data_IF_252105272445
#
_entry.id   IF_252105272445
#
_cell.length_a   1.000
_cell.length_b   1.000
_cell.length_c   1.000
_cell.angle_alpha   90.00
_cell.angle_beta   90.00
_cell.angle_gamma   90.00
#
_symmetry.space_group_name_H-M   'P 1'
#
loop_
_entity.id
_entity.type
_entity.pdbx_description
1 polymer ?
#
# COMPACT_ATOMS: atom_id res chain seq x y z
N UNK A 1 22.71 24.72 25.45
CA UNK A 1 22.64 23.91 24.19
C UNK A 1 21.80 22.82 24.11
N UNK A 2 20.49 23.47 23.90
CA UNK A 2 19.45 22.30 23.49
C UNK A 2 19.27 21.24 23.05
N UNK A 3 19.87 20.33 23.28
CA UNK A 3 19.42 18.98 23.47
C UNK A 3 18.15 18.24 23.06
N UNK A 4 17.38 18.68 23.09
CA UNK A 4 16.06 18.92 22.72
C UNK A 4 15.31 19.58 21.69
N UNK A 5 16.46 20.12 21.36
CA UNK A 5 16.17 20.87 19.92
C UNK A 5 16.13 19.84 18.45
N UNK A 6 17.37 19.33 18.56
CA UNK A 6 18.05 18.19 17.75
C UNK A 6 17.37 16.42 18.21
N UNK A 7 16.74 16.43 18.66
CA UNK A 7 15.74 15.66 19.13
C UNK A 7 14.36 15.70 18.47
N UNK A 8 14.10 17.00 18.57
CA UNK A 8 12.12 17.44 17.85
C UNK A 8 12.96 17.06 16.23
N UNK A 9 14.03 17.77 15.65
CA UNK A 9 14.24 17.66 14.52
C UNK A 9 14.82 16.36 13.67
N UNK A 10 15.42 15.49 14.48
CA UNK A 10 15.74 14.09 14.21
C UNK A 10 14.06 13.78 14.17
N UNK A 11 13.03 13.49 15.24
CA UNK A 11 11.78 12.55 14.89
C UNK A 11 10.97 13.61 14.07
N UNK A 12 11.24 14.39 13.26
CA UNK A 12 10.41 15.52 12.60
C UNK A 12 11.13 15.06 11.25
N UNK A 13 11.75 13.95 10.89
CA UNK A 13 12.66 13.57 9.82
C UNK A 13 12.66 12.12 9.57
N UNK A 14 12.15 11.51 10.88
CA UNK A 14 11.69 9.99 11.04
C UNK A 14 9.60 10.12 10.55
N UNK A 15 9.25 11.09 11.44
CA UNK A 15 7.83 11.09 10.82
C UNK A 15 7.50 12.87 10.03
N UNK A 16 7.44 13.08 8.81
CA UNK A 16 7.36 14.57 8.68
C UNK A 16 5.83 14.92 9.07
N UNK A 17 5.14 13.94 8.55
CA UNK A 17 3.63 14.44 8.62
C UNK A 17 3.35 14.31 10.23
N UNK A 18 4.05 13.68 11.30
CA UNK A 18 3.56 13.61 12.66
C UNK A 18 3.54 14.98 13.54
N UNK A 19 2.93 14.78 14.90
CA UNK A 19 2.53 16.42 15.47
C UNK A 19 3.97 16.88 16.09
N UNK A 20 5.27 16.25 16.08
CA UNK A 20 6.60 16.81 16.27
C UNK A 20 7.31 17.52 15.33
N UNK A 21 6.51 16.96 14.04
CA UNK A 21 6.97 17.73 12.57
C UNK A 21 6.15 18.83 12.44
N UNK A 22 5.23 19.29 12.92
CA UNK A 22 4.24 20.79 12.83
C UNK A 22 4.77 20.94 14.04
N UNK A 23 4.97 20.62 14.95
CA UNK A 23 5.60 21.91 16.41
C UNK A 23 7.05 22.49 16.12
N UNK A 24 7.78 21.65 15.58
CA UNK A 24 9.28 22.09 14.71
C UNK A 24 9.42 22.91 13.60
N UNK A 25 8.15 23.37 13.11
CA UNK A 25 7.93 23.87 11.85
C UNK A 25 7.60 25.07 12.62
N UNK A 26 6.65 25.21 13.35
CA UNK A 26 6.06 26.56 14.53
C UNK A 26 7.15 27.38 14.72
N UNK A 27 7.68 26.20 15.81
CA UNK A 27 9.13 27.01 16.45
C UNK A 27 10.11 27.40 15.88
N UNK A 28 10.04 26.77 14.49
CA UNK A 28 11.71 27.50 13.91
C UNK A 28 11.06 29.02 12.94
N UNK A 29 9.56 28.60 12.58
CA UNK A 29 8.94 29.98 12.12
C UNK A 29 8.79 31.25 13.29
N UNK A 30 8.57 30.81 14.59
CA UNK A 30 8.58 31.84 15.81
C UNK A 30 10.25 32.36 16.11
N UNK A 31 11.12 31.28 16.04
CA UNK A 31 12.54 31.94 16.44
C UNK A 31 13.55 32.18 15.33
N UNK A 32 13.03 33.29 14.51
CA UNK A 32 14.07 33.40 13.06
C UNK A 32 15.37 33.63 13.20
N UNK A 33 16.31 33.00 13.03
CA UNK A 33 17.38 33.33 11.95
C UNK A 33 16.90 33.09 10.48
N UNK A 34 17.26 34.69 9.70
CA UNK A 34 17.27 34.59 8.68
C UNK A 34 17.84 33.63 7.75
N UNK A 35 16.63 32.56 6.99
CA UNK A 35 17.62 31.61 6.13
C UNK A 35 17.07 30.11 6.50
N UNK A 36 17.36 29.60 8.23
CA UNK A 36 17.37 28.44 8.30
C UNK A 36 15.74 28.25 9.00
N UNK A 37 15.10 28.56 8.80
CA UNK A 37 13.68 28.62 8.83
C UNK A 37 13.39 27.96 7.23
N UNK A 38 13.80 28.55 6.08
CA UNK A 38 12.86 28.45 4.41
C UNK A 38 13.98 26.80 4.32
N UNK A 39 15.28 26.87 4.85
CA UNK A 39 15.85 25.80 4.45
C UNK A 39 15.45 24.63 5.55
N UNK A 40 14.82 24.38 6.62
CA UNK A 40 14.39 23.36 7.19
C UNK A 40 12.89 23.33 6.79
N UNK A 41 12.44 24.01 6.68
CA UNK A 41 10.55 23.57 5.58
C UNK A 41 11.04 22.86 4.37
N UNK A 42 12.15 23.28 3.67
CA UNK A 42 11.93 22.41 2.54
C UNK A 42 12.92 21.18 2.98
N UNK A 43 13.58 20.75 3.40
CA UNK A 43 13.77 19.88 4.38
C UNK A 43 12.73 18.49 4.52
N UNK A 44 11.92 19.28 5.75
CA UNK A 44 10.67 18.60 6.14
C UNK A 44 9.27 17.95 4.56
N UNK A 45 9.57 19.31 3.98
CA UNK A 45 8.62 18.72 2.60
C UNK A 45 9.35 18.11 1.85
N UNK A 46 10.31 18.32 1.57
CA UNK A 46 11.29 16.95 1.06
C UNK A 46 11.16 15.03 1.56
N UNK A 47 11.00 15.35 2.45
CA UNK A 47 10.91 14.16 3.86
C UNK A 47 9.17 13.77 3.61
N UNK A 48 8.44 14.63 3.36
CA UNK A 48 7.10 14.51 2.90
C UNK A 48 7.22 14.21 1.62
N UNK A 49 7.41 14.69 1.07
CA UNK A 49 7.29 13.58 -0.81
C UNK A 49 7.69 13.04 -0.56
N UNK A 50 9.23 12.56 0.09
CA UNK A 50 9.64 11.00 -0.33
C UNK A 50 8.60 9.90 0.35
N UNK A 51 8.82 10.14 1.58
CA UNK A 51 7.73 9.32 2.30
C UNK A 51 5.98 8.86 1.49
N UNK A 52 5.60 10.47 0.98
CA UNK A 52 4.59 9.79 0.32
C UNK A 52 4.52 9.19 -1.06
N UNK A 53 5.62 9.24 -1.90
CA UNK A 53 6.25 8.82 -3.15
C UNK A 53 6.47 6.96 -2.66
N UNK A 54 6.98 6.15 -1.39
CA UNK A 54 7.00 4.92 -1.08
C UNK A 54 6.29 4.37 -0.30
N UNK A 55 5.02 5.59 0.01
CA UNK A 55 3.61 4.84 0.83
C UNK A 55 2.75 5.22 -0.18
N UNK A 56 3.26 5.36 -1.70
CA UNK A 56 2.22 5.35 -3.36
C UNK A 56 2.93 3.85 -3.80
N UNK A 57 4.39 3.45 -3.65
CA UNK A 57 4.78 2.36 -4.60
C UNK A 57 4.41 1.08 -3.11
N UNK A 58 4.18 0.95 -2.42
CA UNK A 58 3.88 0.28 -1.63
C UNK A 58 2.02 0.10 -1.74
N UNK A 59 1.45 0.49 -1.73
CA UNK A 59 0.04 0.60 -2.09
C UNK A 59 0.17 -0.14 -3.90
N UNK A 60 1.17 0.28 -4.63
CA UNK A 60 0.98 -0.22 -5.84
C UNK A 60 1.00 -2.00 -5.97
N UNK A 61 2.43 -2.13 -5.30
CA UNK A 61 2.54 -3.12 -5.11
C UNK A 61 2.03 -4.44 -4.18
N UNK A 62 1.12 -3.35 -3.51
CA UNK A 62 -0.48 -4.42 -2.99
C UNK A 62 -1.20 -4.14 -4.00
N UNK A 63 -1.93 -4.07 -4.69
CA UNK A 63 -2.62 -3.65 -5.72
C UNK A 63 -2.14 -4.51 -7.00
N UNK A 64 -1.16 -5.08 -7.20
CA UNK A 64 -0.12 -5.96 -8.22
C UNK A 64 -0.25 -7.64 -7.68
N UNK A 65 0.23 -7.46 -6.13
CA UNK A 65 -0.19 -8.58 -5.48
C UNK A 65 -1.62 -9.39 -5.33
N UNK A 66 -2.58 -8.49 -5.34
CA UNK A 66 -4.38 -8.82 -5.18
C UNK A 66 -4.52 -9.20 -6.64
N UNK A 67 -3.93 -8.63 -7.36
CA UNK A 67 -4.38 -9.07 -8.83
C UNK A 67 -3.69 -10.57 -9.20
N UNK A 68 -2.41 -10.18 -9.05
CA UNK A 68 -1.61 -11.93 -9.73
C UNK A 68 -2.20 -12.96 -8.26
N UNK A 69 -2.59 -12.80 -7.02
CA UNK A 69 -3.34 -14.03 -6.30
C UNK A 69 -4.79 -14.21 -6.99
N UNK A 70 -5.44 -13.46 -7.69
CA UNK A 70 -6.88 -13.44 -7.50
C UNK A 70 -6.38 -14.52 -8.80
N UNK A 71 -5.68 -14.40 -9.99
CA UNK A 71 -5.38 -15.52 -11.21
C UNK A 71 -6.47 -15.13 -11.97
N UNK A 72 -6.85 -13.47 -12.11
CA UNK A 72 -8.00 -12.87 -12.96
C UNK A 72 -7.12 -12.29 -13.87
N UNK A 73 -7.67 -12.64 -15.42
CA UNK A 73 -7.45 -11.03 -16.41
C UNK A 73 -7.27 -9.97 -15.45
N UNK A 74 -6.48 -9.12 -15.81
CA UNK A 74 -6.90 -7.37 -15.45
C UNK A 74 -8.02 -7.13 -15.39
N UNK A 75 -8.62 -7.42 -17.04
CA UNK A 75 -9.95 -6.91 -17.77
C UNK A 75 -10.86 -7.26 -16.74
N UNK A 76 -11.20 -8.39 -16.50
CA UNK A 76 -12.31 -9.32 -15.58
C UNK A 76 -11.70 -8.85 -13.79
N UNK A 77 -10.93 -8.41 -13.67
CA UNK A 77 -10.70 -8.34 -12.65
C UNK A 77 -11.01 -6.62 -11.60
N UNK A 78 -10.64 -5.67 -12.84
CA UNK A 78 -10.94 -4.07 -13.23
C UNK A 78 -12.77 -4.40 -13.17
N UNK A 79 -13.35 -5.13 -13.83
CA UNK A 79 -14.76 -5.29 -13.45
C UNK A 79 -15.26 -5.74 -12.36
N UNK A 80 -14.55 -6.88 -11.78
CA UNK A 80 -15.22 -7.13 -10.38
C UNK A 80 -15.27 -6.58 -9.56
N UNK A 81 -14.12 -5.77 -9.12
CA UNK A 81 -13.86 -4.81 -8.53
C UNK A 81 -14.58 -3.33 -8.62
N UNK A 82 -15.27 -2.81 -9.58
CA UNK A 82 -16.01 -1.87 -10.08
C UNK A 82 -15.41 -0.50 -10.88
N UNK A 83 -14.28 -1.30 -11.63
CA UNK A 83 -12.95 0.10 -11.89
C UNK A 83 -13.02 -0.35 -13.67
N UNK A 84 -12.85 0.57 -14.33
CA UNK A 84 -12.28 0.63 -15.70
C UNK A 84 -10.23 -0.05 -15.58
N UNK A 85 -10.42 -1.19 -16.82
CA UNK A 85 -8.88 -1.23 -16.86
C UNK A 85 -8.05 -0.30 -16.88
N UNK A 86 -8.23 0.49 -17.69
CA UNK A 86 -7.15 2.00 -17.38
C UNK A 86 -7.06 2.76 -16.41
N UNK A 87 -8.47 2.84 -15.89
CA UNK A 87 -7.96 3.38 -14.03
C UNK A 87 -7.29 2.20 -13.77
N UNK A 88 -7.66 0.86 -13.25
CA UNK A 88 -6.87 0.13 -12.58
C UNK A 88 -5.15 -0.43 -13.41
N UNK A 89 -5.01 0.32 -13.92
CA UNK A 89 -3.44 0.33 -14.80
C UNK A 89 -2.75 1.65 -13.77
N UNK A 90 -3.69 2.51 -13.56
CA UNK A 90 -2.95 3.97 -12.95
C UNK A 90 -3.09 3.66 -11.65
N UNK A 91 -3.17 2.45 -11.29
CA UNK A 91 -3.45 2.43 -9.75
C UNK A 91 -1.88 0.67 -9.76
N UNK A 92 -1.87 0.31 -10.44
CA UNK A 92 -0.94 -1.11 -10.49
C UNK A 92 0.19 -0.25 -10.67
N UNK A 93 0.89 0.81 -11.65
CA UNK A 93 2.10 1.99 -11.95
C UNK A 93 2.17 2.62 -10.82
N UNK A 94 1.13 2.70 -9.81
CA UNK A 94 1.58 3.76 -8.82
C UNK A 94 0.91 5.43 -9.07
N UNK A 95 0.34 5.52 -10.19
CA UNK A 95 0.29 7.35 -10.56
C UNK A 95 -0.73 7.48 -9.72
N UNK A 96 -1.86 6.34 -9.91
CA UNK A 96 -2.74 7.22 -8.28
C UNK A 96 -3.46 6.07 -7.31
N UNK A 97 -3.62 6.56 -6.11
CA UNK A 97 -3.63 5.56 -5.23
C UNK A 97 -5.28 5.26 -4.96
N UNK A 98 -5.62 4.38 -5.13
CA UNK A 98 -6.71 3.79 -4.86
C UNK A 98 -7.36 4.25 -3.59
N UNK A 99 -9.24 4.22 -3.39
CA UNK A 99 -9.56 4.31 -1.94
C UNK A 99 -9.41 3.64 -1.26
N UNK A 100 -9.60 3.72 0.06
CA UNK A 100 -9.11 2.36 0.63
C UNK A 100 -10.77 1.60 0.86
N UNK A 101 -11.39 1.83 -0.06
CA UNK A 101 -13.04 1.12 -0.09
C UNK A 101 -12.73 0.54 -1.47
N UNK A 102 -11.92 0.96 -2.08
CA UNK A 102 -11.34 -0.21 -2.99
C UNK A 102 -10.33 -0.65 -2.77
N UNK A 103 -9.62 -0.56 -2.17
CA UNK A 103 -8.69 -1.82 -1.80
C UNK A 103 -9.27 -2.94 -0.91
N UNK A 104 -9.97 -2.51 0.09
CA UNK A 104 -11.47 -3.53 0.39
C UNK A 104 -12.03 -4.36 -0.37
N UNK A 105 -12.38 -3.83 -1.59
CA UNK A 105 -13.07 -4.54 -2.76
C UNK A 105 -12.08 -5.41 -3.52
N UNK A 106 -11.04 -5.00 -3.98
CA UNK A 106 -10.41 -5.74 -4.76
C UNK A 106 -9.77 -6.60 -3.25
N UNK A 107 -9.52 -6.95 -2.11
CA UNK A 107 -8.83 -7.99 -1.42
C UNK A 107 -10.16 -9.19 -1.20
N UNK A 108 -11.75 -8.72 -1.26
CA UNK A 108 -12.66 -9.59 -1.22
C UNK A 108 -12.91 -10.19 -2.72
N UNK A 109 -12.86 -9.37 -4.01
CA UNK A 109 -12.58 -10.10 -5.02
C UNK A 109 -11.60 -11.15 -5.20
N UNK A 110 -10.23 -10.42 -5.09
CA UNK A 110 -9.18 -11.74 -4.57
C UNK A 110 -9.45 -13.12 -3.76
N UNK A 111 -9.58 -12.66 -2.92
CA UNK A 111 -10.39 -13.63 -1.32
C UNK A 111 -10.96 -15.00 -2.29
N UNK A 112 -12.63 -14.36 -2.64
CA UNK A 112 -13.53 -15.60 -3.88
C UNK A 112 -12.99 -15.90 -5.02
N UNK A 113 -12.11 -15.61 -5.78
CA UNK A 113 -11.36 -15.53 -6.84
C UNK A 113 -10.67 -17.07 -6.42
N UNK A 114 -9.84 -16.99 -5.67
CA UNK A 114 -9.01 -17.86 -4.92
C UNK A 114 -9.57 -19.26 -4.48
N UNK A 115 -11.45 -18.43 -3.74
CA UNK A 115 -12.03 -19.49 -3.37
C UNK A 115 -12.31 -20.59 -4.04
N UNK A 116 -12.65 -19.87 -4.97
CA UNK A 116 -13.42 -20.59 -6.52
C UNK A 116 -12.72 -21.22 -7.16
N UNK A 117 -11.64 -20.99 -7.21
CA UNK A 117 -10.34 -21.56 -8.03
C UNK A 117 -10.10 -22.64 -6.99
N UNK A 118 -9.96 -22.98 -6.10
CA UNK A 118 -9.35 -23.97 -4.94
C UNK A 118 -10.73 -25.07 -4.44
N UNK A 119 -11.73 -24.43 -5.52
CA UNK A 119 -12.57 -25.55 -5.53
C UNK A 119 -13.44 -26.21 -6.66
N UNK A 120 -12.09 -25.72 -7.80
CA UNK A 120 -12.25 -26.22 -9.27
C UNK A 120 -11.28 -27.06 -9.49
N UNK A 121 -10.26 -27.22 -8.26
CA UNK A 121 -9.65 -28.37 -7.93
C UNK A 121 -9.24 -29.33 -7.85
N UNK A 122 -9.94 -30.55 -8.43
CA UNK A 122 -10.62 -32.26 -7.86
C UNK A 122 -9.86 -32.75 -6.75
N UNK A 123 -9.82 -32.14 -5.30
CA UNK A 123 -8.68 -32.78 -4.15
C UNK A 123 -8.51 -34.11 -4.74
N UNK A 124 -7.25 -34.95 -5.33
CA UNK A 124 -6.89 -36.24 -5.27
C UNK A 124 -7.86 -36.75 -4.56
N UNK A 125 -9.16 -37.65 -5.30
CA UNK A 125 -10.21 -38.48 -5.07
C UNK A 125 -9.02 -39.63 -4.74
N UNK A 126 -9.35 -40.10 -3.35
CA UNK A 126 -8.37 -41.61 -3.16
C UNK A 126 -8.94 -42.47 -4.33
N UNK A 127 -7.41 -43.45 -4.69
CA UNK A 127 -8.33 -44.33 -5.98
C UNK A 127 -9.01 -45.22 -4.74
N UNK A 128 -10.21 -45.93 -5.38
CA UNK A 128 -10.94 -47.10 -5.23
C UNK A 128 -9.95 -48.10 -4.65
N UNK A 129 -9.77 -48.55 -3.47
CA UNK A 129 -8.70 -49.59 -2.69
C UNK A 129 -9.49 -51.09 -3.56
N UNK A 130 -8.29 -51.25 -4.31
CA UNK A 130 -8.94 -52.15 -5.30
C UNK A 130 -8.53 -53.94 -4.35
N UNK A 131 -9.66 -53.99 -3.92
CA UNK A 131 -9.51 -55.38 -2.79
C UNK A 131 -10.07 -56.20 -4.10
N UNK A 132 -9.46 -56.60 -4.59
CA UNK A 132 -10.37 -58.21 -5.50
C UNK A 132 -10.72 -59.13 -4.15
N UNK A 133 -12.22 -59.10 -4.55
CA UNK A 133 -12.71 -60.19 -3.69
C UNK A 133 -12.29 -61.81 -4.13
N UNK A 134 -11.35 -62.52 -3.62
CA UNK A 134 -11.17 -63.95 -4.28
C UNK A 134 -11.88 -64.65 -3.41
N UNK A 135 -12.83 -65.33 -4.46
CA UNK A 135 -13.84 -66.30 -3.98
C UNK A 135 -12.97 -67.53 -3.89
#
# INVERSE_FOLDING_TARGET
>A
MNSLKFRHIAASVDDPFGPVAQQVIVAVRLSRPYGTTELFEEIVKGARRELAAAERELVAAQVRDLVNQSGLPRSEFAQRVGTSRPRLSTYISGQVVPSAALMVRMGMVTERARAAAHRETPGDAPAPDGRARRS
#
